data_IF_397138272109
#
_entry.id   IF_397138272109
#
_cell.length_a   1.000
_cell.length_b   1.000
_cell.length_c   1.000
_cell.angle_alpha   90.00
_cell.angle_beta   90.00
_cell.angle_gamma   90.00
#
_symmetry.space_group_name_H-M   'P 1'
#
loop_
_entity.id
_entity.type
_entity.pdbx_description
1 polymer ?
#
# COMPACT_ATOMS: atom_id res chain seq x y z
N UNK A 1 -23.80 10.37 1.73
CA UNK A 1 -22.58 9.67 2.11
C UNK A 1 -21.71 11.13 1.44
N UNK A 2 -20.65 12.12 1.76
CA UNK A 2 -20.26 12.84 1.15
C UNK A 2 -19.99 12.53 -0.50
N UNK A 3 -20.06 13.56 -1.57
CA UNK A 3 -19.52 12.90 -2.92
C UNK A 3 -18.23 12.94 -2.76
N UNK A 4 -17.51 12.20 -4.11
CA UNK A 4 -16.14 12.02 -3.94
C UNK A 4 -15.65 12.33 -5.13
N UNK A 5 -14.54 12.60 -5.67
CA UNK A 5 -13.59 12.65 -7.03
C UNK A 5 -13.55 11.53 -7.43
N UNK A 6 -13.26 10.33 -6.53
CA UNK A 6 -12.98 8.85 -6.64
C UNK A 6 -12.68 8.16 -5.46
N UNK A 7 -13.06 7.00 -6.44
CA UNK A 7 -13.28 6.03 -4.79
C UNK A 7 -12.30 4.76 -5.32
N UNK A 8 -11.54 4.27 -4.62
CA UNK A 8 -10.28 3.56 -5.22
C UNK A 8 -11.02 2.21 -3.90
N UNK A 9 -10.75 1.44 -4.63
CA UNK A 9 -10.98 -0.59 -3.80
C UNK A 9 -10.03 -1.04 -4.01
N UNK A 10 -9.25 -1.70 -2.92
CA UNK A 10 -8.21 -2.19 -2.53
C UNK A 10 -6.86 -0.98 -1.53
N UNK A 11 -6.86 -1.26 -0.83
CA UNK A 11 -5.39 -0.67 0.28
C UNK A 11 -4.46 -1.29 0.17
N UNK A 12 -4.41 -2.09 -0.96
CA UNK A 12 -3.24 -2.72 -1.83
C UNK A 12 -1.81 -1.85 -1.93
N UNK A 13 -0.44 -2.45 -2.70
CA UNK A 13 0.22 -1.11 -2.59
C UNK A 13 0.10 -0.28 -3.94
N UNK A 14 -0.65 -1.03 -5.17
CA UNK A 14 -1.46 -0.22 -6.20
C UNK A 14 -2.62 1.05 -5.68
N UNK A 15 -3.66 0.52 -4.93
CA UNK A 15 -4.11 1.37 -4.30
C UNK A 15 -3.77 2.87 -3.82
N UNK A 16 -2.77 2.42 -2.47
CA UNK A 16 -2.06 3.35 -1.57
C UNK A 16 -1.55 4.17 -2.59
N UNK A 17 -0.61 3.59 -3.93
CA UNK A 17 -0.05 4.53 -4.88
C UNK A 17 -1.11 5.30 -5.35
N UNK A 18 -2.37 5.32 -6.24
CA UNK A 18 -3.22 5.77 -6.08
C UNK A 18 -3.56 6.75 -5.75
N UNK A 19 -3.78 6.28 -4.24
CA UNK A 19 -4.35 7.14 -3.06
C UNK A 19 -3.03 8.69 -2.97
N UNK A 20 -1.78 8.52 -2.56
CA UNK A 20 -0.73 9.17 -3.23
C UNK A 20 -0.97 10.40 -3.89
N UNK A 21 -1.36 9.67 -5.21
CA UNK A 21 -1.10 10.51 -6.76
C UNK A 21 -2.58 11.21 -6.30
N UNK A 22 -3.50 11.06 -6.07
CA UNK A 22 -5.01 11.85 -5.71
C UNK A 22 -4.57 12.76 -4.43
N UNK A 23 -4.22 12.53 -3.29
CA UNK A 23 -3.73 13.25 -2.34
C UNK A 23 -3.03 14.62 -3.26
N UNK A 24 -1.76 14.31 -3.93
CA UNK A 24 -1.20 15.36 -4.94
C UNK A 24 -1.73 16.01 -5.32
N UNK A 25 -2.55 15.80 -5.97
CA UNK A 25 -3.34 16.64 -7.22
C UNK A 25 -4.24 17.39 -6.61
N UNK A 26 -4.92 17.10 -4.93
CA UNK A 26 -6.28 18.28 -4.57
C UNK A 26 -6.79 17.12 -4.87
N UNK A 27 -7.25 16.05 -5.06
CA UNK A 27 -8.62 15.27 -5.23
C UNK A 27 -8.94 14.73 -4.53
N UNK A 28 -10.15 14.87 -3.63
CA UNK A 28 -11.07 14.15 -3.07
C UNK A 28 -11.07 12.54 -3.28
N UNK A 29 -11.28 11.80 -2.47
CA UNK A 29 -11.42 10.51 -2.69
C UNK A 29 -11.52 9.35 -1.31
N UNK A 30 -12.03 8.17 -1.55
CA UNK A 30 -12.47 7.16 -0.64
C UNK A 30 -11.31 5.94 -0.59
N UNK A 31 -11.02 5.78 -0.19
CA UNK A 31 -10.47 3.88 -0.43
C UNK A 31 -11.10 2.89 0.51
N UNK A 32 -11.40 2.15 0.00
CA UNK A 32 -11.68 1.18 0.64
C UNK A 32 -11.16 -0.62 0.81
N UNK A 33 -10.89 -0.99 1.91
CA UNK A 33 -9.94 -2.17 2.16
C UNK A 33 -11.23 -3.52 2.45
N UNK A 34 -10.85 -4.83 1.54
CA UNK A 34 -11.85 -5.78 2.56
C UNK A 34 -11.39 -6.40 3.76
N UNK A 35 -10.22 -6.51 4.09
CA UNK A 35 -9.44 -6.96 4.78
C UNK A 35 -9.23 -5.60 6.40
N UNK A 36 -8.75 -6.74 7.70
CA UNK A 36 -8.90 -5.98 8.71
C UNK A 36 -7.17 -5.20 8.50
N UNK A 37 -6.38 -5.02 7.65
CA UNK A 37 -5.65 -4.38 7.47
C UNK A 37 -5.03 -3.70 5.98
N UNK A 38 -4.55 -2.94 5.90
CA UNK A 38 -3.75 -2.58 4.60
C UNK A 38 -2.29 -3.18 3.89
N UNK A 39 -2.43 -2.96 2.90
CA UNK A 39 -0.86 -3.61 2.32
C UNK A 39 -1.30 -4.63 1.50
N UNK A 40 -2.72 -5.63 1.46
CA UNK A 40 -2.69 -6.66 0.41
C UNK A 40 -1.91 -7.61 0.59
N UNK A 41 -1.36 -8.29 -0.58
CA UNK A 41 -0.40 -8.77 -1.02
C UNK A 41 0.76 -8.75 0.32
N UNK A 42 1.10 -7.48 0.43
CA UNK A 42 2.39 -7.00 1.22
C UNK A 42 1.76 -7.39 2.60
N UNK A 43 2.58 -8.50 3.06
CA UNK A 43 2.02 -9.29 4.67
C UNK A 43 3.18 -9.18 5.50
N UNK A 44 3.44 -8.35 6.50
CA UNK A 44 4.70 -9.30 7.67
C UNK A 44 3.81 -9.70 8.60
N UNK A 45 3.93 -10.80 8.94
CA UNK A 45 3.46 -11.44 10.15
C UNK A 45 4.39 -11.78 11.39
N UNK A 46 4.38 -11.36 12.62
CA UNK A 46 5.12 -11.97 13.79
C UNK A 46 4.34 -13.15 14.28
N UNK A 47 3.28 -13.84 13.71
CA UNK A 47 2.55 -14.84 14.69
C UNK A 47 2.94 -16.42 14.54
N UNK A 48 3.76 -16.22 13.22
CA UNK A 48 4.54 -17.81 13.18
C UNK A 48 5.87 -18.04 13.32
N UNK A 49 6.82 -17.14 13.71
CA UNK A 49 7.96 -17.11 14.18
C UNK A 49 8.42 -16.69 15.05
N UNK A 50 7.46 -15.76 15.84
CA UNK A 50 8.02 -14.87 16.85
C UNK A 50 8.66 -13.92 16.80
N UNK A 51 9.04 -13.50 15.30
CA UNK A 51 9.93 -12.51 14.77
C UNK A 51 8.58 -11.58 13.39
N UNK A 52 9.22 -10.25 12.97
CA UNK A 52 8.50 -10.12 11.89
C UNK A 52 8.85 -10.91 10.40
N UNK A 53 7.91 -11.52 9.74
CA UNK A 53 8.12 -12.42 9.21
C UNK A 53 7.48 -11.73 7.38
N UNK A 54 7.92 -11.71 6.15
CA UNK A 54 7.15 -11.02 5.07
C UNK A 54 6.54 -12.44 4.67
N UNK A 55 4.92 -12.94 5.07
CA UNK A 55 4.81 -13.84 4.11
C UNK A 55 4.35 -13.71 2.41
N UNK A 56 4.31 -12.29 2.42
CA UNK A 56 4.38 -11.76 0.68
C UNK A 56 5.36 -10.67 0.63
N UNK A 57 5.77 -10.17 -0.45
CA UNK A 57 6.42 -9.30 -1.18
C UNK A 57 7.58 -9.09 -0.53
N UNK A 58 8.94 -10.10 -0.10
CA UNK A 58 9.40 -10.47 0.76
C UNK A 58 10.77 -9.53 0.00
N UNK A 59 10.77 -9.16 -1.38
CA UNK A 59 12.00 -9.16 -1.99
C UNK A 59 11.36 -6.98 -3.15
N UNK A 60 12.76 -6.56 -2.80
CA UNK A 60 12.31 -5.31 -4.10
C UNK A 60 13.82 -5.72 -5.38
N UNK A 61 13.38 -6.20 -6.14
CA UNK A 61 14.50 -6.04 -7.48
C UNK A 61 14.74 -4.76 -7.84
N UNK A 62 16.20 -5.06 -8.57
CA UNK A 62 16.89 -3.61 -9.05
C UNK A 62 17.06 -2.31 -8.20
N UNK A 63 16.81 -2.51 -6.99
CA UNK A 63 17.22 -1.36 -6.13
C UNK A 63 17.20 0.05 -6.60
N UNK A 64 18.56 -0.02 -7.82
CA UNK A 64 18.59 1.53 -8.22
C UNK A 64 17.58 1.71 -9.05
N UNK A 65 16.77 1.56 -9.20
CA UNK A 65 15.95 1.82 -10.48
C UNK A 65 14.17 1.31 -10.10
N UNK A 66 13.79 1.05 -8.58
CA UNK A 66 12.70 0.53 -8.58
C UNK A 66 12.18 1.67 -8.01
N UNK A 67 10.66 2.15 -8.28
CA UNK A 67 9.40 2.85 -7.80
C UNK A 67 9.70 2.61 -6.13
N UNK A 68 9.80 2.25 -5.50
CA UNK A 68 9.47 1.71 -4.27
C UNK A 68 10.84 2.07 -3.69
N UNK A 69 12.07 2.37 -4.45
CA UNK A 69 13.15 2.27 -3.29
C UNK A 69 12.90 4.08 -2.51
N UNK A 70 12.34 5.12 -2.68
CA UNK A 70 12.42 6.14 -2.08
C UNK A 70 11.42 6.06 -0.85
N UNK A 71 10.65 5.30 -1.29
CA UNK A 71 9.67 4.75 0.07
C UNK A 71 9.94 4.15 0.71
N UNK A 72 11.53 2.96 0.53
CA UNK A 72 11.94 2.37 1.62
C UNK A 72 12.74 2.89 2.05
N UNK A 73 13.00 3.85 1.78
CA UNK A 73 14.24 5.04 2.71
C UNK A 73 13.82 6.03 3.99
N UNK A 74 11.79 6.07 3.22
CA UNK A 74 11.33 6.80 4.71
C UNK A 74 11.12 6.11 5.59
#
# INVERSE_FOLDING_TARGET
MEDVDVVVIGAGSAGLSAAKTLRAAGLSFKLFEAMNRIGGRAWTSDQHFGVPFDIGCAWLHAADRNPYFPEAQA
#
